data_IF_698167468907
#
_entry.id   IF_698167468907
#
_cell.length_a   1.000
_cell.length_b   1.000
_cell.length_c   1.000
_cell.angle_alpha   90.00
_cell.angle_beta   90.00
_cell.angle_gamma   90.00
#
_symmetry.space_group_name_H-M   'P 1'
#
loop_
_entity.id
_entity.type
_entity.pdbx_description
1 polymer ?
#
# COMPACT_ATOMS: atom_id res chain seq x y z
N UNK A 1 18.06 5.29 16.90
CA UNK A 1 18.20 6.57 16.18
C UNK A 1 17.67 7.73 16.06
N UNK A 2 18.15 8.57 16.22
CA UNK A 2 17.74 10.73 15.92
C UNK A 2 17.84 10.86 14.55
N UNK A 3 16.68 11.06 13.85
CA UNK A 3 16.52 11.37 12.36
C UNK A 3 15.95 13.13 12.88
N UNK A 4 16.69 13.52 12.19
CA UNK A 4 16.23 14.93 11.42
C UNK A 4 15.14 14.70 10.23
N UNK A 5 14.31 15.20 10.54
CA UNK A 5 12.80 14.81 9.33
C UNK A 5 13.19 16.07 8.42
N UNK A 6 13.21 15.19 7.09
CA UNK A 6 13.59 16.52 5.72
C UNK A 6 12.34 16.34 4.90
N UNK A 7 11.50 15.06 4.82
CA UNK A 7 10.31 14.66 4.06
C UNK A 7 9.57 13.78 4.76
N UNK A 8 7.98 14.48 4.88
CA UNK A 8 6.90 13.45 5.34
C UNK A 8 5.55 13.53 4.59
N UNK A 9 5.06 12.32 3.85
CA UNK A 9 4.34 12.29 3.30
C UNK A 9 2.94 12.55 3.67
N UNK A 10 1.62 13.03 3.54
CA UNK A 10 0.48 13.16 4.12
C UNK A 10 -0.39 11.72 3.33
N UNK A 11 -0.89 11.05 4.17
CA UNK A 11 -1.52 9.71 3.75
C UNK A 11 -3.23 10.08 3.96
N UNK A 12 -4.26 9.45 3.22
CA UNK A 12 -5.61 9.73 3.58
C UNK A 12 -5.79 9.14 4.67
N UNK A 13 -4.98 8.63 5.34
CA UNK A 13 -4.94 8.01 6.96
C UNK A 13 -5.02 9.08 7.48
N UNK A 14 -3.85 9.85 8.06
CA UNK A 14 -3.65 10.92 8.22
C UNK A 14 -4.72 12.18 8.13
N UNK A 15 -5.05 12.47 7.54
CA UNK A 15 -6.66 13.20 6.81
C UNK A 15 -7.59 12.64 7.59
N UNK A 16 -8.23 11.12 7.71
CA UNK A 16 -9.02 10.70 8.62
C UNK A 16 -8.68 10.52 9.78
N UNK A 17 -7.95 10.62 10.57
CA UNK A 17 -7.59 11.04 11.80
C UNK A 17 -7.63 12.28 12.37
N UNK A 18 -7.40 13.28 11.12
CA UNK A 18 -7.61 14.67 11.52
C UNK A 18 -8.96 15.12 11.54
N UNK A 19 -9.89 14.39 10.48
CA UNK A 19 -11.51 15.14 10.38
C UNK A 19 -12.05 14.11 10.94
N UNK A 20 -12.04 12.62 11.09
CA UNK A 20 -13.06 11.88 11.83
C UNK A 20 -12.62 11.47 13.39
N UNK A 21 -11.32 11.50 13.69
CA UNK A 21 -10.82 11.35 15.21
C UNK A 21 -10.33 9.69 15.26
N UNK A 22 -10.67 8.92 13.86
CA UNK A 22 -10.57 7.47 13.93
C UNK A 22 -10.80 6.79 12.56
N UNK A 23 -9.98 5.54 12.79
CA UNK A 23 -9.76 5.03 11.35
C UNK A 23 -10.51 3.02 12.15
N UNK A 24 -11.87 2.94 11.72
CA UNK A 24 -12.61 1.82 12.69
C UNK A 24 -11.87 1.74 13.96
N UNK A 25 -11.35 0.77 14.88
CA UNK A 25 -10.88 0.81 16.03
C UNK A 25 -10.28 1.55 16.37
N UNK A 26 -9.23 2.03 15.52
CA UNK A 26 -8.23 3.09 16.09
C UNK A 26 -8.61 4.50 16.40
N UNK A 27 -8.77 4.57 17.36
CA UNK A 27 -9.76 6.15 17.72
C UNK A 27 -8.38 6.75 18.55
N UNK A 28 -8.51 7.98 18.23
CA UNK A 28 -7.24 9.01 19.01
C UNK A 28 -8.17 9.42 20.10
N UNK A 29 -7.64 9.34 21.70
CA UNK A 29 -7.66 9.19 22.98
C UNK A 29 -7.18 10.62 23.25
N UNK A 30 -6.15 11.29 22.61
CA UNK A 30 -5.71 12.02 23.39
C UNK A 30 -4.80 13.18 21.81
N UNK A 31 -3.64 14.18 22.66
CA UNK A 31 -2.89 14.57 21.30
C UNK A 31 -2.25 13.63 20.99
N UNK A 32 -1.69 13.69 19.50
CA UNK A 32 -1.10 13.02 18.84
C UNK A 32 -0.29 13.25 18.02
N UNK A 33 1.14 13.13 16.72
CA UNK A 33 1.66 13.46 15.80
C UNK A 33 0.92 12.46 14.84
N UNK A 34 0.66 13.43 13.51
CA UNK A 34 0.54 12.69 12.66
C UNK A 34 1.85 12.17 11.68
N UNK A 35 1.45 11.60 10.49
CA UNK A 35 2.71 11.60 9.34
C UNK A 35 3.44 9.88 9.91
N UNK A 36 3.65 9.11 8.42
CA UNK A 36 3.58 8.10 8.82
C UNK A 36 5.29 7.64 7.38
N UNK A 37 4.31 8.39 6.46
CA UNK A 37 5.62 8.03 5.06
C UNK A 37 6.98 8.76 5.30
N UNK A 38 7.88 8.79 5.70
CA UNK A 38 9.14 9.62 6.31
C UNK A 38 10.70 9.15 5.56
N UNK A 39 11.06 10.23 5.46
CA UNK A 39 13.10 10.37 5.29
C UNK A 39 13.48 11.73 6.09
N UNK A 40 14.42 10.95 6.25
CA UNK A 40 15.48 12.03 7.32
C UNK A 40 16.97 11.55 7.00
N UNK A 41 17.87 12.74 7.71
CA UNK A 41 19.26 12.92 8.17
C UNK A 41 19.43 12.26 9.61
N UNK A 42 20.21 11.17 9.94
CA UNK A 42 20.48 10.43 11.30
C UNK A 42 21.46 11.58 11.52
N UNK A 43 20.76 12.24 13.09
CA UNK A 43 22.09 12.99 13.67
C UNK A 43 22.09 12.54 15.17
N UNK A 44 21.81 11.46 15.20
CA UNK A 44 21.95 10.59 16.93
C UNK A 44 22.10 9.30 16.59
N UNK A 45 23.22 8.52 17.21
CA UNK A 45 23.17 6.70 17.22
C UNK A 45 22.91 6.58 18.74
N UNK A 46 22.14 5.37 18.74
CA UNK A 46 21.87 4.87 20.08
C UNK A 46 23.62 4.08 20.68
N UNK A 47 23.96 3.74 21.69
CA UNK A 47 25.24 3.34 22.09
C UNK A 47 25.75 1.48 21.10
N UNK A 48 24.52 1.20 20.80
CA UNK A 48 24.34 -0.54 20.11
C UNK A 48 23.94 -0.44 18.41
N UNK A 49 23.67 0.77 17.78
CA UNK A 49 23.63 0.90 16.66
C UNK A 49 24.79 0.96 15.98
N UNK A 50 24.92 -0.19 15.00
CA UNK A 50 26.23 -0.36 14.02
C UNK A 50 26.40 -0.42 12.41
N UNK A 51 24.87 -0.21 12.55
CA UNK A 51 24.58 -0.60 10.86
C UNK A 51 24.55 1.02 10.16
N UNK A 52 24.09 2.16 11.08
CA UNK A 52 24.00 3.31 10.42
C UNK A 52 25.18 5.14 10.83
N UNK A 53 25.44 5.50 9.94
CA UNK A 53 26.43 6.73 10.72
C UNK A 53 25.48 7.86 10.63
N UNK A 54 25.57 8.94 11.38
CA UNK A 54 25.41 10.49 11.48
C UNK A 54 25.81 11.26 10.30
N UNK A 55 24.62 11.65 9.68
CA UNK A 55 24.74 11.95 8.22
C UNK A 55 24.49 11.44 7.54
N UNK A 56 24.21 9.69 7.56
CA UNK A 56 23.15 8.83 6.24
C UNK A 56 22.00 9.55 6.81
N UNK A 57 21.54 9.42 5.07
CA UNK A 57 20.25 9.73 4.80
C UNK A 57 19.90 8.37 4.34
N UNK A 58 18.21 8.49 5.39
CA UNK A 58 17.61 7.25 5.48
C UNK A 58 16.12 7.61 5.14
N UNK A 59 15.44 6.13 4.75
CA UNK A 59 13.89 5.97 4.55
C UNK A 59 13.67 5.29 6.09
N UNK A 60 12.26 5.57 6.08
CA UNK A 60 11.95 4.82 7.56
C UNK A 60 10.75 3.95 7.56
N UNK A 61 10.86 2.89 7.69
CA UNK A 61 9.63 1.98 8.06
C UNK A 61 8.98 2.17 9.49
N UNK A 62 7.58 2.34 9.38
CA UNK A 62 6.90 3.14 10.27
C UNK A 62 6.60 1.82 11.63
N UNK A 63 6.83 1.01 11.12
CA UNK A 63 6.50 -0.53 12.15
C UNK A 63 7.59 -0.65 13.39
N UNK A 64 7.66 -0.59 14.46
CA UNK A 64 8.45 -1.23 15.43
C UNK A 64 7.98 -2.47 16.11
N UNK A 65 7.99 -3.68 16.39
CA UNK A 65 7.71 -4.76 16.68
C UNK A 65 8.62 -5.40 18.48
N UNK A 66 7.55 -6.62 18.32
CA UNK A 66 8.15 -6.94 19.74
C UNK A 66 9.31 -8.09 19.13
N UNK A 67 9.28 -8.20 18.75
CA UNK A 67 10.27 -9.30 17.38
C UNK A 67 10.68 -10.54 18.06
N UNK A 68 9.29 -11.14 18.76
CA UNK A 68 9.62 -12.25 19.54
C UNK A 68 8.05 -13.28 19.72
N UNK A 69 7.39 -12.79 18.99
CA UNK A 69 5.85 -13.39 18.80
C UNK A 69 5.74 -13.99 17.69
N UNK A 70 4.83 -15.09 17.03
CA UNK A 70 4.67 -16.31 16.37
C UNK A 70 4.96 -15.29 14.57
N UNK A 71 4.04 -13.73 15.05
CA UNK A 71 4.55 -13.03 13.37
C UNK A 71 5.95 -12.73 13.16
N UNK A 72 6.22 -12.23 14.31
CA UNK A 72 7.80 -11.42 14.09
C UNK A 72 8.51 -12.72 13.57
N UNK A 73 8.44 -13.86 14.27
CA UNK A 73 9.40 -15.12 14.09
C UNK A 73 9.10 -15.79 12.83
N UNK A 74 7.93 -16.04 12.08
CA UNK A 74 7.30 -16.52 10.68
C UNK A 74 8.00 -15.08 10.10
N UNK A 75 8.34 -14.49 10.23
CA UNK A 75 8.02 -13.05 9.15
C UNK A 75 7.37 -12.42 8.44
N UNK A 76 6.10 -12.19 9.77
CA UNK A 76 4.84 -11.79 9.05
C UNK A 76 5.17 -10.14 10.10
N UNK A 77 5.96 -9.59 10.24
CA UNK A 77 5.98 -8.45 11.56
C UNK A 77 4.96 -7.52 11.63
N UNK A 78 4.07 -7.46 10.63
CA UNK A 78 3.37 -6.88 10.28
C UNK A 78 1.82 -6.89 11.17
N UNK A 79 2.03 -7.93 11.46
CA UNK A 79 0.56 -8.77 12.03
C UNK A 79 0.99 -8.46 13.62
N UNK A 80 2.25 -8.47 14.27
CA UNK A 80 2.93 -8.42 15.62
C UNK A 80 1.70 -7.34 16.46
N UNK A 81 1.01 -8.23 17.85
CA UNK A 81 -0.01 -7.53 18.35
C UNK A 81 0.52 -6.14 19.11
N UNK A 82 1.79 -6.86 19.64
CA UNK A 82 2.75 -5.23 20.25
C UNK A 82 3.04 -4.18 19.17
N UNK A 83 2.67 -3.99 18.24
CA UNK A 83 3.23 -3.25 16.79
C UNK A 83 2.45 -1.81 17.08
N UNK A 84 4.03 -1.13 17.92
CA UNK A 84 3.69 0.04 16.99
C UNK A 84 4.25 0.46 15.93
N UNK A 85 3.28 1.83 15.64
CA UNK A 85 3.24 2.53 13.85
C UNK A 85 3.10 3.66 14.22
N UNK A 86 3.65 4.55 13.47
CA UNK A 86 3.92 5.95 13.22
C UNK A 86 2.41 6.57 12.89
N UNK A 87 1.68 7.48 13.74
CA UNK A 87 0.53 8.08 13.10
C UNK A 87 -0.65 7.01 13.55
N UNK A 88 -0.93 5.41 13.76
CA UNK A 88 -1.62 5.05 14.52
C UNK A 88 -2.00 5.05 15.71
N UNK A 89 -3.12 5.70 16.60
CA UNK A 89 -2.92 5.64 17.89
C UNK A 89 -2.79 4.09 18.62
N UNK A 90 -2.47 4.43 20.08
CA UNK A 90 -1.69 5.49 20.79
C UNK A 90 -0.32 6.30 20.30
N UNK A 91 0.47 5.91 18.71
CA UNK A 91 1.90 6.43 18.86
C UNK A 91 1.80 7.05 18.22
N UNK A 92 2.14 8.58 18.52
CA UNK A 92 2.95 9.47 17.72
C UNK A 92 3.57 8.87 15.92
N UNK A 93 3.09 9.46 15.55
CA UNK A 93 4.09 9.95 13.45
C UNK A 93 5.25 10.64 13.90
N UNK A 94 5.68 10.84 12.44
CA UNK A 94 6.72 11.42 12.77
C UNK A 94 6.75 12.86 11.62
N UNK A 95 6.03 13.59 11.71
CA UNK A 95 5.22 14.86 11.00
C UNK A 95 6.42 15.96 12.16
N UNK A 96 7.17 16.26 12.58
CA UNK A 96 7.87 16.90 13.06
C UNK A 96 9.12 17.29 12.74
N UNK A 97 10.29 17.69 13.65
CA UNK A 97 11.74 18.12 13.29
C UNK A 97 12.38 16.94 13.27
N UNK A 98 12.52 16.37 14.41
CA UNK A 98 13.26 15.33 14.69
C UNK A 98 12.83 14.28 15.52
N UNK A 99 12.62 13.11 15.39
CA UNK A 99 11.62 11.44 15.25
C UNK A 99 13.06 10.43 15.71
N UNK A 100 12.67 9.82 16.84
CA UNK A 100 13.38 8.37 17.35
C UNK A 100 13.18 6.91 17.10
N UNK A 101 13.92 6.34 16.12
CA UNK A 101 13.16 5.43 15.38
C UNK A 101 13.95 4.15 15.61
N UNK A 102 14.03 2.84 15.52
CA UNK A 102 14.35 1.81 15.80
C UNK A 102 15.12 1.57 14.88
N UNK A 103 16.91 1.28 15.27
CA UNK A 103 17.44 1.38 14.13
C UNK A 103 17.61 0.51 13.22
N UNK A 104 16.90 -0.96 13.27
CA UNK A 104 16.21 -1.84 12.39
C UNK A 104 15.60 -1.67 11.61
N UNK A 105 14.41 -0.51 11.47
CA UNK A 105 13.82 -0.21 10.49
C UNK A 105 13.96 1.12 9.96
N UNK A 106 15.51 1.72 9.87
CA UNK A 106 15.87 2.44 9.73
C UNK A 106 16.85 2.40 8.12
N UNK A 107 16.47 2.74 6.98
CA UNK A 107 17.37 2.15 5.79
C UNK A 107 17.74 3.15 4.74
N UNK A 108 19.19 3.33 4.99
CA UNK A 108 19.69 3.86 4.17
C UNK A 108 19.83 3.77 2.85
N UNK A 109 19.50 5.13 2.59
CA UNK A 109 19.18 5.86 0.97
C UNK A 109 20.20 5.40 -0.05
N UNK A 110 20.64 5.27 -1.19
CA UNK A 110 21.45 5.00 -2.17
C UNK A 110 21.39 6.68 -2.56
N UNK A 111 22.69 6.94 -2.93
CA UNK A 111 23.02 8.45 -3.61
C UNK A 111 22.34 9.39 -4.45
N UNK A 112 21.78 8.55 -4.90
CA UNK A 112 20.83 8.59 -6.34
C UNK A 112 19.04 8.54 -6.54
N UNK A 113 18.78 8.46 -4.77
CA UNK A 113 17.58 8.15 -3.86
C UNK A 113 16.97 9.35 -3.22
N UNK A 114 16.12 10.75 -3.57
CA UNK A 114 16.18 11.56 -3.38
C UNK A 114 15.49 11.55 -2.21
N UNK A 115 14.94 12.80 -1.18
CA UNK A 115 14.05 12.20 0.16
C UNK A 115 13.04 12.16 -0.08
N UNK A 116 12.41 12.64 -1.14
CA UNK A 116 11.00 12.98 -1.60
C UNK A 116 10.64 11.23 -1.76
N UNK A 117 11.42 10.08 -3.04
CA UNK A 117 11.78 8.87 -3.06
C UNK A 117 11.73 8.10 -1.85
N UNK A 118 12.63 8.62 -0.85
CA UNK A 118 12.74 8.18 0.32
C UNK A 118 11.53 7.64 1.57
N UNK A 119 10.72 8.59 1.23
CA UNK A 119 9.48 9.05 1.83
C UNK A 119 7.99 7.90 1.47
N UNK A 120 8.49 8.65 -0.11
CA UNK A 120 7.52 7.21 -1.02
C UNK A 120 7.68 6.07 -0.95
N UNK A 121 8.63 5.51 -0.42
CA UNK A 121 8.93 4.10 -0.54
C UNK A 121 7.92 3.36 1.03
N UNK A 122 7.19 4.19 1.69
CA UNK A 122 6.01 3.69 2.38
C UNK A 122 5.08 3.28 1.73
N UNK A 123 4.15 4.05 0.43
CA UNK A 123 3.62 3.75 -0.10
C UNK A 123 3.49 3.02 -1.00
N UNK A 124 5.11 2.89 -1.61
CA UNK A 124 5.39 1.49 -2.38
C UNK A 124 5.14 0.52 -1.90
N UNK A 125 5.84 0.38 -0.33
CA UNK A 125 5.60 -1.03 0.10
C UNK A 125 4.50 -1.58 0.19
N UNK A 126 3.28 -0.58 0.24
CA UNK A 126 1.88 -0.99 0.61
C UNK A 126 1.37 -2.38 -1.05
N UNK A 127 1.70 -1.34 -2.38
CA UNK A 127 1.72 -1.69 -3.54
C UNK A 127 2.17 -2.98 -3.51
N UNK A 128 3.77 -3.19 -3.14
CA UNK A 128 4.77 -4.38 -3.24
C UNK A 128 4.17 -5.27 -2.66
N UNK A 129 3.43 -5.27 -1.36
CA UNK A 129 3.09 -6.17 -0.46
C UNK A 129 1.22 -6.26 -1.13
N UNK A 130 0.92 -5.74 -1.56
CA UNK A 130 -0.35 -6.37 -2.91
C UNK A 130 -0.23 -7.21 -3.60
N UNK A 131 0.71 -6.62 -4.51
CA UNK A 131 1.29 -7.44 -5.74
C UNK A 131 1.91 -8.83 -5.03
N UNK A 132 2.33 -9.22 -4.21
CA UNK A 132 2.99 -10.33 -3.49
C UNK A 132 1.84 -11.35 -2.55
N UNK A 133 1.17 -10.76 -2.33
CA UNK A 133 -0.16 -11.61 -1.66
C UNK A 133 -0.68 -12.42 -2.95
N UNK A 134 -1.00 -11.26 -3.75
CA UNK A 134 -2.20 -11.73 -4.74
C UNK A 134 -1.40 -12.94 -5.37
N UNK A 135 -0.28 -12.51 -5.79
CA UNK A 135 1.01 -13.36 -6.42
C UNK A 135 0.96 -12.66 -7.82
N UNK A 136 1.35 -11.46 -8.26
CA UNK A 136 1.23 -10.75 -9.25
C UNK A 136 2.88 -11.17 -9.68
N UNK A 137 3.06 -11.87 -11.16
CA UNK A 137 4.19 -12.20 -11.54
C UNK A 137 4.30 -12.10 -13.43
N UNK A 138 5.37 -12.06 -13.97
CA UNK A 138 5.39 -12.39 -14.90
C UNK A 138 4.75 -12.59 -15.89
N UNK A 139 4.03 -11.78 -16.58
CA UNK A 139 3.02 -11.95 -17.59
C UNK A 139 1.44 -12.30 -17.25
N UNK A 140 1.30 -11.90 -16.27
CA UNK A 140 0.09 -11.41 -15.27
C UNK A 140 -0.63 -10.27 -16.01
N UNK A 141 -2.27 -10.34 -16.54
CA UNK A 141 -3.12 -9.37 -16.26
C UNK A 141 -3.34 -8.51 -15.19
N UNK A 142 -3.29 -7.02 -14.58
CA UNK A 142 -3.85 -7.01 -13.19
C UNK A 142 -4.85 -5.93 -13.76
N UNK A 143 -5.80 -6.21 -12.76
CA UNK A 143 -6.98 -4.92 -12.76
C UNK A 143 -6.40 -4.34 -11.06
N UNK A 144 -6.61 -2.94 -10.99
CA UNK A 144 -6.17 -2.21 -10.09
C UNK A 144 -7.82 -0.99 -10.00
N UNK A 145 -8.30 -0.99 -9.46
CA UNK A 145 -9.71 -0.81 -8.99
C UNK A 145 -8.82 0.82 -7.79
N UNK A 146 -8.80 1.87 -8.57
CA UNK A 146 -8.55 3.20 -7.90
C UNK A 146 -7.46 3.38 -8.34
N UNK A 147 -7.56 5.00 -9.23
CA UNK A 147 -5.88 5.94 -9.04
C UNK A 147 -5.78 6.44 -8.28
N UNK A 148 -5.73 6.34 -7.18
CA UNK A 148 -4.84 7.38 -6.35
C UNK A 148 -3.89 6.33 -5.85
N UNK A 149 -3.37 7.13 -4.83
CA UNK A 149 -1.62 7.09 -4.49
C UNK A 149 -1.12 5.62 -4.46
N UNK A 150 -2.06 4.57 -3.84
CA UNK A 150 -1.97 3.13 -3.34
C UNK A 150 -1.71 2.41 -4.37
N UNK A 151 -2.79 2.67 -6.12
CA UNK A 151 -3.37 2.20 -6.96
C UNK A 151 -1.57 2.29 -7.57
N UNK A 152 -1.59 3.89 -7.73
CA UNK A 152 -0.28 4.25 -8.62
C UNK A 152 0.88 3.24 -8.36
N UNK A 153 1.00 3.60 -6.90
CA UNK A 153 2.34 2.40 -6.54
C UNK A 153 2.02 0.88 -7.17
N UNK A 154 0.66 0.60 -7.14
CA UNK A 154 0.33 -0.86 -7.06
C UNK A 154 0.65 -1.16 -9.03
N UNK A 155 0.48 -0.11 -9.44
CA UNK A 155 0.52 0.37 -10.98
C UNK A 155 2.14 -0.64 -10.94
N UNK A 156 3.31 0.91 -10.71
CA UNK A 156 4.32 0.86 -10.58
C UNK A 156 4.99 -0.65 -10.33
N UNK A 157 4.59 -1.06 -9.39
CA UNK A 157 5.01 -2.40 -9.13
C UNK A 157 5.11 -3.46 -9.71
N UNK A 158 3.71 -3.48 -9.92
CA UNK A 158 3.27 -4.66 -11.14
C UNK A 158 3.69 -4.88 -12.42
N UNK A 159 3.98 -3.20 -12.93
CA UNK A 159 4.73 -3.28 -14.08
C UNK A 159 6.48 -3.92 -13.58
N UNK A 160 6.96 -3.47 -12.81
CA UNK A 160 8.08 -3.66 -11.67
C UNK A 160 8.10 -5.43 -11.69
N UNK A 161 6.96 -6.17 -11.83
CA UNK A 161 6.77 -7.73 -11.52
C UNK A 161 6.69 -8.26 -12.92
N UNK A 162 6.63 -7.57 -14.21
CA UNK A 162 6.57 -7.88 -15.45
C UNK A 162 5.19 -8.30 -15.73
N UNK A 163 3.88 -7.69 -15.56
CA UNK A 163 2.84 -8.03 -15.83
C UNK A 163 2.71 -7.42 -17.00
N UNK A 164 2.21 -8.07 -18.30
CA UNK A 164 1.84 -7.99 -19.43
C UNK A 164 0.76 -6.99 -19.90
N UNK A 165 -0.20 -6.94 -18.92
CA UNK A 165 -1.30 -6.29 -19.28
C UNK A 165 -1.65 -5.31 -18.28
N UNK A 166 -2.11 -3.97 -17.77
CA UNK A 166 -2.74 -3.26 -16.54
C UNK A 166 -3.36 -3.00 -16.92
N UNK A 167 -4.60 -2.70 -16.26
CA UNK A 167 -5.50 -1.98 -16.24
C UNK A 167 -6.55 -1.34 -14.93
N UNK A 168 -6.40 0.30 -14.75
CA UNK A 168 -6.81 1.17 -13.64
C UNK A 168 -7.64 1.95 -13.76
N UNK A 169 -8.92 1.46 -13.38
CA UNK A 169 -10.17 2.20 -13.28
C UNK A 169 -10.26 3.34 -12.25
N UNK A 170 -11.09 4.16 -12.38
CA UNK A 170 -11.23 5.34 -11.91
C UNK A 170 -12.50 6.00 -11.87
N UNK A 171 -12.90 6.94 -11.00
CA UNK A 171 -14.00 7.98 -11.77
C UNK A 171 -13.50 9.49 -11.82
N UNK A 172 -12.09 9.65 -11.62
CA UNK A 172 -11.64 10.72 -12.37
C UNK A 172 -10.84 10.57 -13.66
N UNK A 173 -10.85 10.81 -14.39
CA UNK A 173 -10.08 10.56 -15.64
C UNK A 173 -8.34 12.09 -15.62
N UNK A 174 -8.84 12.46 -14.73
CA UNK A 174 -7.73 13.12 -14.88
C UNK A 174 -6.15 12.34 -13.77
N UNK A 175 -6.72 11.29 -12.69
CA UNK A 175 -5.77 10.32 -12.14
C UNK A 175 -5.59 9.25 -12.87
N UNK A 176 -6.76 8.89 -14.20
CA UNK A 176 -6.27 7.92 -15.23
C UNK A 176 -5.10 8.28 -16.20
N UNK A 177 -5.23 10.05 -16.68
CA UNK A 177 -4.20 10.06 -17.42
C UNK A 177 -2.67 10.46 -16.93
N UNK A 178 -3.03 10.58 -15.19
CA UNK A 178 -1.99 10.41 -14.50
C UNK A 178 -1.13 8.77 -14.24
N UNK A 179 -2.08 8.10 -14.29
CA UNK A 179 -1.43 6.57 -14.32
C UNK A 179 -0.95 6.18 -15.91
N UNK A 180 -2.19 6.68 -16.91
CA UNK A 180 -1.42 6.53 -18.00
C UNK A 180 0.43 6.78 -18.21
N UNK A 181 0.56 8.23 -17.76
CA UNK A 181 1.79 8.29 -18.31
C UNK A 181 3.34 7.55 -17.27
N UNK A 182 2.47 7.09 -15.69
CA UNK A 182 3.00 5.67 -15.33
C UNK A 182 3.08 4.80 -16.00
N UNK A 183 2.61 4.31 -17.09
CA UNK A 183 2.97 3.18 -18.30
C UNK A 183 1.78 2.26 -17.50
N UNK A 184 0.15 2.83 -16.79
CA UNK A 184 -0.75 1.35 -17.35
C UNK A 184 -1.12 1.65 -18.67
N UNK A 185 -0.89 0.29 -19.02
CA UNK A 185 -1.30 0.12 -20.56
C UNK A 185 -2.96 0.03 -21.04
N UNK A 186 -3.32 0.16 -20.00
CA UNK A 186 -5.13 0.53 -20.19
C UNK A 186 -5.84 1.22 -19.37
N UNK A 187 -7.01 2.36 -18.79
CA UNK A 187 -7.61 3.10 -18.63
C UNK A 187 -8.47 2.97 -18.39
N UNK A 188 -9.85 2.96 -17.34
CA UNK A 188 -10.91 2.73 -17.81
C UNK A 188 -11.89 3.99 -16.39
N UNK A 189 -12.53 4.89 -17.65
CA UNK A 189 -13.22 5.62 -16.33
C UNK A 189 -14.70 5.17 -16.50
N UNK A 190 -14.80 5.04 -14.95
CA UNK A 190 -16.58 4.56 -14.09
C UNK A 190 -17.19 5.74 -14.49
N UNK A 191 -18.57 5.10 -15.35
CA UNK A 191 -19.72 6.13 -15.91
C UNK A 191 -20.66 5.67 -14.63
N UNK A 192 -21.53 6.20 -14.65
CA UNK A 192 -22.87 5.92 -13.43
C UNK A 192 -23.88 4.63 -13.93
N UNK A 193 -23.79 4.45 -15.00
CA UNK A 193 -24.51 3.49 -15.94
C UNK A 193 -23.74 2.02 -16.30
N UNK A 194 -22.33 2.03 -15.46
CA UNK A 194 -21.70 0.96 -15.41
C UNK A 194 -22.28 -0.09 -14.36
N UNK A 195 -22.50 -1.28 -15.12
CA UNK A 195 -22.28 -2.44 -13.96
C UNK A 195 -21.22 -3.39 -13.29
N UNK A 196 -20.93 -3.83 -12.08
CA UNK A 196 -20.17 -4.02 -12.01
C UNK A 196 -19.23 -5.29 -12.91
N UNK A 197 -20.69 -6.46 -13.42
CA UNK A 197 -20.59 -7.71 -13.95
C UNK A 197 -20.22 -7.65 -15.79
N UNK A 198 -20.79 -6.64 -16.30
CA UNK A 198 -21.12 -6.20 -17.27
C UNK A 198 -19.36 -5.76 -17.72
N UNK A 199 -18.88 -4.53 -16.70
CA UNK A 199 -17.54 -3.80 -17.02
C UNK A 199 -16.48 -4.59 -16.59
N UNK A 200 -16.22 -6.02 -15.73
CA UNK A 200 -15.49 -7.24 -15.52
C UNK A 200 -15.03 -7.78 -16.88
N UNK A 201 -16.17 -8.11 -17.60
CA UNK A 201 -15.85 -8.69 -19.03
C UNK A 201 -15.57 -7.65 -20.59
N UNK A 202 -15.84 -6.47 -19.95
CA UNK A 202 -15.23 -5.55 -20.99
C UNK A 202 -14.13 -5.44 -20.22
N UNK A 203 -13.50 -5.07 -19.11
CA UNK A 203 -12.04 -4.81 -18.83
C UNK A 203 -11.13 -6.23 -19.62
N UNK A 204 -12.00 -6.93 -19.30
CA UNK A 204 -11.33 -8.50 -19.94
C UNK A 204 -10.88 -8.51 -21.48
N UNK A 205 -11.75 -8.10 -21.96
CA UNK A 205 -11.66 -7.66 -23.27
C UNK A 205 -10.90 -6.62 -24.13
N UNK A 206 -10.75 -5.51 -23.34
CA UNK A 206 -9.48 -4.60 -23.61
C UNK A 206 -8.07 -5.20 -22.87
N UNK A 207 -7.96 -5.98 -21.82
CA UNK A 207 -6.84 -6.51 -21.88
C UNK A 207 -6.26 -7.76 -22.76
N UNK A 208 -7.23 -8.18 -23.43
CA UNK A 208 -6.62 -9.20 -24.21
C UNK A 208 -6.73 -10.56 -23.44
N UNK A 209 -7.43 -10.65 -22.21
CA UNK A 209 -8.24 -11.82 -21.40
C UNK A 209 -8.65 -11.38 -19.84
N UNK A 210 -8.66 -11.63 -19.18
CA UNK A 210 -9.42 -11.54 -18.58
C UNK A 210 -8.00 -11.38 -17.05
N UNK A 211 -8.34 -10.18 -15.94
CA UNK A 211 -7.44 -10.28 -15.11
C UNK A 211 -7.20 -11.17 -14.31
N UNK A 212 -5.61 -11.82 -14.03
CA UNK A 212 -4.98 -13.10 -13.55
C UNK A 212 -5.22 -12.54 -11.64
N UNK A 213 -5.31 -11.60 -11.71
CA UNK A 213 -4.50 -10.90 -9.87
C UNK A 213 -5.66 -9.36 -10.28
N UNK A 214 -6.53 -9.17 -9.14
CA UNK A 214 -6.85 -8.17 -8.91
C UNK A 214 -6.44 -6.97 -7.57
N UNK A 215 -6.22 -5.99 -7.55
CA UNK A 215 -5.60 -5.19 -6.68
C UNK A 215 -6.90 -3.71 -6.17
N UNK A 216 -7.76 -3.92 -5.09
CA UNK A 216 -8.92 -2.92 -4.51
C UNK A 216 -8.21 -1.73 -4.28
N UNK A 217 -8.20 -1.20 -4.61
CA UNK A 217 -7.56 0.45 -3.57
C UNK A 217 -8.61 1.62 -2.99
N UNK A 218 -9.89 1.03 -3.25
CA UNK A 218 -10.66 2.26 -3.18
C UNK A 218 -11.53 2.20 -2.17
N UNK A 219 -12.04 0.54 -1.28
CA UNK A 219 -12.77 0.14 -1.06
C UNK A 219 -14.48 0.22 -1.12
N UNK A 220 -14.47 0.86 -2.11
CA UNK A 220 -16.01 0.90 -2.58
C UNK A 220 -16.49 0.05 -3.08
N UNK A 221 -18.14 -0.06 -2.77
CA UNK A 221 -18.90 -1.40 -2.95
C UNK A 221 -18.52 -1.98 -4.28
N UNK A 222 -18.94 -0.35 -5.56
CA UNK A 222 -18.74 -0.85 -6.97
C UNK A 222 -17.64 -1.58 -7.31
N UNK A 223 -16.32 -1.26 -6.93
CA UNK A 223 -15.14 -1.78 -6.99
C UNK A 223 -14.82 -3.05 -6.43
N UNK A 224 -15.07 -2.87 -5.10
CA UNK A 224 -15.14 -4.56 -5.07
C UNK A 224 -15.99 -5.76 -5.57
N UNK A 225 -17.01 -5.30 -5.74
CA UNK A 225 -17.86 -5.99 -6.85
C UNK A 225 -17.14 -6.39 -8.60
N UNK A 226 -16.70 -4.99 -8.75
CA UNK A 226 -16.11 -5.40 -10.48
C UNK A 226 -14.36 -6.46 -9.94
N UNK A 227 -13.92 -6.08 -9.01
CA UNK A 227 -12.65 -6.85 -8.34
C UNK A 227 -13.35 -8.55 -8.66
N UNK A 228 -13.92 -8.87 -8.01
CA UNK A 228 -15.09 -10.43 -7.61
C UNK A 228 -15.23 -10.63 -9.26
N UNK A 229 -15.96 -9.78 -10.07
CA UNK A 229 -16.11 -10.20 -11.71
C UNK A 229 -15.47 -10.03 -12.84
N UNK A 230 -14.25 -9.41 -12.55
CA UNK A 230 -13.59 -8.88 -13.42
C UNK A 230 -12.40 -10.45 -13.44
N UNK A 231 -11.98 -10.53 -12.20
CA UNK A 231 -10.88 -11.77 -12.07
C UNK A 231 -11.33 -13.13 -12.62
N UNK A 232 -10.41 -13.45 -13.09
CA UNK A 232 -10.59 -14.76 -13.87
C UNK A 232 -11.07 -15.72 -12.78
N UNK A 233 -10.95 -17.39 -13.39
CA UNK A 233 -11.43 -18.72 -12.77
C UNK A 233 -9.99 -18.71 -12.04
N UNK A 234 -9.67 -18.87 -10.74
CA UNK A 234 -8.40 -19.39 -9.52
C UNK A 234 -7.62 -18.38 -10.06
N UNK A 235 -8.09 -16.62 -9.87
CA UNK A 235 -7.19 -16.00 -9.46
C UNK A 235 -7.50 -15.55 -8.51
N UNK A 236 -6.71 -14.33 -7.57
CA UNK A 236 -6.99 -13.43 -6.16
C UNK A 236 -7.27 -12.01 -6.50
N UNK A 237 -7.97 -12.08 -5.75
CA UNK A 237 -8.25 -10.51 -5.16
C UNK A 237 -7.89 -10.09 -4.13
N UNK A 238 -6.48 -8.92 -3.95
CA UNK A 238 -6.39 -8.07 -2.88
C UNK A 238 -6.98 -6.96 -2.69
N UNK A 239 -7.62 -7.33 -0.71
CA UNK A 239 -8.37 -6.19 -0.90
C UNK A 239 -7.37 -5.16 0.45
N UNK A 240 -7.46 -3.69 0.05
CA UNK A 240 -6.46 -2.96 0.25
C UNK A 240 -6.89 -1.04 0.69
N UNK A 241 -7.99 -1.08 -0.14
CA UNK A 241 -8.98 0.22 -0.11
C UNK A 241 -9.55 0.30 1.32
N UNK A 242 -9.79 1.41 2.04
CA UNK A 242 -10.30 1.48 3.23
C UNK A 242 -11.93 2.43 3.05
N UNK A 243 -12.47 1.24 2.89
CA UNK A 243 -14.02 1.74 2.48
C UNK A 243 -15.02 2.07 3.79
N UNK A 244 -16.22 1.32 3.51
CA UNK A 244 -16.92 1.46 4.97
C UNK A 244 -17.01 0.38 6.01
N UNK A 245 -17.22 0.02 7.18
CA UNK A 245 -16.26 -0.91 7.92
C UNK A 245 -17.41 -2.48 7.17
N UNK A 246 -18.67 -2.23 6.13
CA UNK A 246 -19.58 -3.72 5.69
C UNK A 246 -19.54 -3.24 4.61
N UNK A 247 -19.37 -4.15 3.51
CA UNK A 247 -19.70 -3.84 2.53
C UNK A 247 -20.77 -5.61 1.60
N UNK A 248 -21.20 -5.57 0.83
CA UNK A 248 -21.99 -6.79 0.35
C UNK A 248 -20.71 -7.16 -0.61
N UNK A 249 -21.36 -8.45 -0.85
CA UNK A 249 -20.00 -9.39 -1.30
C UNK A 249 -20.25 -10.54 -2.18
N UNK A 250 -20.44 -10.65 -3.44
CA UNK A 250 -20.64 -12.04 -4.42
C UNK A 250 -20.04 -13.11 -4.13
N UNK A 251 -20.56 -13.63 -3.11
CA UNK A 251 -19.95 -14.94 -2.32
C UNK A 251 -20.05 -16.02 -3.24
N UNK A 252 -21.54 -16.31 -4.29
CA UNK A 252 -21.64 -17.28 -5.07
C UNK A 252 -20.40 -17.36 -6.51
N UNK A 253 -20.24 -15.90 -6.87
CA UNK A 253 -19.37 -15.89 -8.10
C UNK A 253 -17.70 -16.36 -7.58
N UNK A 254 -17.22 -15.65 -6.09
CA UNK A 254 -16.53 -16.02 -5.49
C UNK A 254 -15.95 -17.77 -5.42
N UNK A 255 -16.92 -18.47 -5.07
CA UNK A 255 -16.83 -19.56 -4.86
C UNK A 255 -16.66 -20.21 -6.29
N UNK A 256 -17.55 -20.13 -7.38
CA UNK A 256 -17.86 -21.06 -8.52
C UNK A 256 -16.61 -20.68 -9.37
N UNK A 257 -15.81 -19.23 -9.08
CA UNK A 257 -14.43 -18.79 -9.62
C UNK A 257 -13.36 -19.62 -8.96
N UNK A 258 -13.22 -19.84 -7.66
CA UNK A 258 -12.12 -20.45 -6.74
C UNK A 258 -11.75 -19.62 -6.38
N UNK A 259 -11.90 -18.19 -5.98
CA UNK A 259 -11.28 -16.93 -6.22
C UNK A 259 -10.41 -16.69 -4.63
N UNK A 260 -9.59 -16.89 -4.49
CA UNK A 260 -8.70 -16.19 -3.84
C UNK A 260 -8.94 -14.52 -3.09
N UNK A 261 -9.48 -14.26 -2.09
CA UNK A 261 -9.68 -12.62 -1.34
C UNK A 261 -8.60 -12.88 -0.63
N UNK A 262 -8.17 -11.97 -0.22
CA UNK A 262 -6.75 -11.88 0.39
C UNK A 262 -6.50 -10.41 0.71
N UNK A 263 -7.34 -10.03 2.52
CA UNK A 263 -6.81 -8.85 2.50
C UNK A 263 -5.34 -8.60 2.95
N UNK A 264 -5.09 -7.08 2.34
CA UNK A 264 -3.73 -6.32 2.80
C UNK A 264 -3.66 -5.46 3.85
N UNK A 265 -2.60 -5.23 4.72
CA UNK A 265 -2.70 -4.81 6.21
C UNK A 265 -0.92 -4.29 5.78
N UNK A 266 -0.55 -3.18 5.19
CA UNK A 266 0.49 -2.45 5.26
C UNK A 266 1.22 -3.62 4.74
N UNK A 267 2.26 -3.83 4.96
CA UNK A 267 3.56 -4.81 4.56
C UNK A 267 4.00 -5.11 5.25
N UNK A 268 5.21 -5.97 4.84
CA UNK A 268 6.17 -6.69 5.24
C UNK A 268 7.37 -7.35 4.11
N UNK A 269 9.00 -6.52 4.73
CA UNK A 269 10.07 -7.45 4.42
C UNK A 269 10.13 -6.55 2.98
N UNK A 270 9.82 -5.10 2.71
CA UNK A 270 9.90 -4.54 1.53
C UNK A 270 10.81 -3.55 1.48
N UNK A 271 11.30 -3.11 3.00
CA UNK A 271 12.02 -2.18 2.86
C UNK A 271 14.09 -3.39 2.82
N UNK A 272 14.83 -3.09 1.71
CA UNK A 272 15.68 -4.08 1.74
C UNK A 272 16.75 -3.01 2.10
N UNK A 273 18.05 -3.77 2.33
CA UNK A 273 19.24 -2.93 2.91
C UNK A 273 19.77 -2.88 1.58
N UNK A 274 20.21 -1.48 1.08
CA UNK A 274 21.46 -1.12 0.32
C UNK A 274 22.50 -2.26 0.94
N UNK A 275 22.84 -3.11 -0.21
CA UNK A 275 24.45 -3.36 0.11
C UNK A 275 25.46 -2.99 -0.13
#
# INVERSE_FOLDING_TARGET
VQISMQKVGICGSDVKYWTAGAIGDFIVKGPILLGHEASGIVTKLGPNVKNLKVGDRVAMDPHITCRSCEFCKSGRYNMCPDLFFLATPPDSGALARFHVHAADFVFKLPDNVSFEEGACVEPLSVGLNACRRVGVTMGNHVLITGAGPIGLCSLLVAKAYGAAAICITDIDAKRLEFAKSLGATHTYLIGKDDKPEELGHKIGQLMGGPPHQTIECSGAQFSVDLAVYATRHAGAVGIIGHGPPRVSFPIVTTVAKELDIKGCFRYVNTYVLSR
#
